data_IF_915048651018
#
_entry.id   IF_915048651018
#
_cell.length_a   1.000
_cell.length_b   1.000
_cell.length_c   1.000
_cell.angle_alpha   90.00
_cell.angle_beta   90.00
_cell.angle_gamma   90.00
#
_symmetry.space_group_name_H-M   'P 1'
#
loop_
_entity.id
_entity.type
_entity.pdbx_description
1 polymer ?
#
# COMPACT_ATOMS: atom_id res chain seq x y z
N UNK A 1 -8.14 -13.39 -13.56
CA UNK A 1 -8.49 -12.82 -12.08
C UNK A 1 -9.18 -13.42 -10.94
N UNK A 2 -8.90 -13.73 -9.95
CA UNK A 2 -9.80 -14.78 -8.96
C UNK A 2 -10.56 -13.99 -8.05
N UNK A 3 -11.20 -14.30 -6.84
CA UNK A 3 -11.57 -13.21 -5.82
C UNK A 3 -10.48 -12.41 -5.03
N UNK A 4 -9.47 -13.26 -4.88
CA UNK A 4 -8.61 -13.11 -3.75
C UNK A 4 -8.10 -11.68 -4.79
N UNK A 5 -7.37 -12.40 -5.78
CA UNK A 5 -6.74 -10.50 -6.48
C UNK A 5 -7.84 -9.50 -6.90
N UNK A 6 -9.13 -9.86 -7.37
CA UNK A 6 -10.34 -8.73 -6.97
C UNK A 6 -10.05 -8.11 -5.47
N UNK A 7 -10.00 -8.75 -4.65
CA UNK A 7 -10.17 -7.83 -3.02
C UNK A 7 -8.99 -7.44 -2.94
N UNK A 8 -7.57 -7.91 -3.18
CA UNK A 8 -6.43 -7.51 -2.65
C UNK A 8 -6.31 -5.79 -4.02
N UNK A 9 -6.54 -6.24 -5.11
CA UNK A 9 -6.89 -4.53 -5.57
C UNK A 9 -7.46 -3.21 -5.04
N UNK A 10 -8.89 -4.07 -4.65
CA UNK A 10 -9.31 -2.54 -3.64
C UNK A 10 -8.35 -2.53 -2.36
N UNK A 11 -7.66 -3.09 -1.59
CA UNK A 11 -6.67 -3.21 -0.42
C UNK A 11 -5.16 -2.33 -0.80
N UNK A 12 -5.00 -2.62 -1.84
CA UNK A 12 -3.39 -1.63 -2.57
C UNK A 12 -3.81 -0.58 -2.86
N UNK A 13 -5.20 -0.37 -3.78
CA UNK A 13 -6.07 1.01 -3.80
C UNK A 13 -6.28 2.09 -2.71
N UNK A 14 -6.89 1.42 -1.43
CA UNK A 14 -6.65 1.77 0.07
C UNK A 14 -5.72 2.39 -0.12
N UNK A 15 -4.55 1.12 0.31
CA UNK A 15 -2.91 1.56 0.85
C UNK A 15 -2.67 2.89 0.25
N UNK A 16 -2.71 2.86 -0.81
CA UNK A 16 -1.98 4.01 -2.17
C UNK A 16 -2.48 5.04 -1.24
N UNK A 17 -3.81 5.04 -1.06
CA UNK A 17 -4.60 6.60 -0.70
C UNK A 17 -4.19 7.18 0.63
N UNK A 18 -4.12 5.92 1.88
CA UNK A 18 -3.59 6.31 3.09
C UNK A 18 -2.43 6.74 3.17
N UNK A 19 -1.44 6.24 2.70
CA UNK A 19 0.46 6.75 2.35
C UNK A 19 0.41 7.96 1.72
N UNK A 20 -0.73 8.45 0.91
CA UNK A 20 -0.46 9.73 0.84
C UNK A 20 -1.43 10.76 1.38
N UNK A 21 -1.94 10.00 2.50
CA UNK A 21 -2.72 11.25 4.09
C UNK A 21 -2.07 11.66 4.46
N UNK A 22 -1.71 13.20 4.65
CA UNK A 22 -1.12 13.46 6.00
C UNK A 22 -1.62 12.76 7.25
N UNK A 23 -2.77 12.65 7.57
CA UNK A 23 -3.34 12.07 8.51
C UNK A 23 -2.62 10.76 9.25
N UNK A 24 -1.63 10.21 8.21
CA UNK A 24 -1.25 8.55 8.00
C UNK A 24 0.24 8.53 7.90
N UNK A 25 0.92 10.21 7.91
CA UNK A 25 1.91 10.21 7.91
C UNK A 25 3.39 9.69 9.60
N UNK A 26 2.44 9.03 10.55
CA UNK A 26 2.43 8.65 12.14
C UNK A 26 2.79 7.51 11.57
N UNK A 27 2.09 6.66 10.68
CA UNK A 27 2.07 5.10 10.40
C UNK A 27 3.02 4.68 10.40
N UNK A 28 3.29 3.39 10.22
CA UNK A 28 4.12 2.68 9.39
C UNK A 28 3.66 1.73 8.29
N UNK A 29 4.57 1.50 6.97
CA UNK A 29 3.97 0.95 6.11
C UNK A 29 3.18 -0.23 6.33
N UNK A 30 3.78 -1.17 7.71
CA UNK A 30 3.28 -2.56 7.70
C UNK A 30 1.67 -2.27 8.60
N UNK A 31 1.47 -1.32 9.32
CA UNK A 31 0.61 -1.01 10.07
C UNK A 31 -0.47 -0.54 9.55
N UNK A 32 -0.07 0.24 8.20
CA UNK A 32 -1.48 0.11 7.22
C UNK A 32 -1.81 -0.50 5.90
N UNK A 33 -0.63 -1.49 5.80
CA UNK A 33 -0.75 -3.05 5.16
C UNK A 33 -1.80 -3.84 6.12
N UNK A 34 -1.64 -3.81 7.23
CA UNK A 34 -2.23 -4.77 7.97
C UNK A 34 -4.01 -3.82 8.35
N UNK A 35 -4.02 -2.76 8.65
CA UNK A 35 -5.26 -1.91 9.05
C UNK A 35 -6.33 -1.94 7.23
N UNK A 36 -5.72 -2.19 6.02
CA UNK A 36 -6.27 -2.46 4.76
C UNK A 36 -6.61 -4.20 4.48
N UNK A 37 -6.22 -4.82 5.43
CA UNK A 37 -6.70 -6.22 5.52
C UNK A 37 -5.58 -7.70 4.68
N UNK A 38 -4.59 -6.79 4.98
CA UNK A 38 -3.61 -8.22 5.07
C UNK A 38 -2.87 -8.66 6.09
N UNK A 39 -2.92 -9.74 6.43
CA UNK A 39 -2.41 -11.22 7.41
C UNK A 39 -1.33 -11.14 7.64
N UNK A 40 -0.54 -10.99 6.44
CA UNK A 40 1.29 -10.79 6.72
C UNK A 40 1.95 -9.82 5.32
N UNK A 41 2.90 -9.18 5.98
CA UNK A 41 3.97 -8.88 5.53
C UNK A 41 4.23 -9.03 3.79
N UNK A 42 4.49 -10.66 3.64
CA UNK A 42 4.66 -11.22 2.38
C UNK A 42 3.64 -11.58 1.49
N UNK A 43 2.32 -10.98 1.63
CA UNK A 43 1.53 -11.10 1.21
C UNK A 43 1.14 -10.24 0.73
N UNK A 44 1.20 -9.02 1.16
CA UNK A 44 1.41 -7.55 1.13
C UNK A 44 2.21 -7.42 0.40
N UNK A 45 3.20 -7.81 0.02
CA UNK A 45 4.30 -7.45 -0.44
C UNK A 45 4.30 -7.92 -2.21
N UNK A 46 3.64 -9.28 -2.16
CA UNK A 46 3.50 -10.21 -3.41
C UNK A 46 2.41 -9.05 -4.15
N UNK A 47 1.11 -8.86 -3.24
CA UNK A 47 -0.26 -8.14 -4.07
C UNK A 47 0.09 -6.89 -4.83
N UNK A 48 1.03 -5.97 -3.74
CA UNK A 48 1.45 -4.70 -4.31
C UNK A 48 2.40 -4.69 -5.44
N UNK A 49 3.41 -5.63 -5.18
CA UNK A 49 4.15 -5.55 -6.35
C UNK A 49 3.68 -6.05 -7.84
N UNK A 50 2.50 -6.91 -7.50
CA UNK A 50 2.08 -7.42 -8.55
C UNK A 50 0.72 -6.69 -9.12
N UNK A 51 0.48 -5.85 -8.54
CA UNK A 51 -0.57 -4.57 -9.09
C UNK A 51 0.39 -3.44 -9.79
N UNK A 52 1.35 -2.78 -8.92
CA UNK A 52 1.57 -1.35 -8.98
C UNK A 52 3.27 -1.76 -9.57
N UNK A 53 3.68 -2.69 -9.72
CA UNK A 53 4.72 -2.73 -10.43
C UNK A 53 6.18 -2.41 -9.72
N UNK A 54 5.61 -2.14 -8.42
CA UNK A 54 6.85 -1.41 -7.80
C UNK A 54 6.67 -1.83 -6.59
N UNK A 55 8.01 -1.54 -5.39
CA UNK A 55 7.85 -1.63 -4.04
C UNK A 55 7.46 -0.71 -3.23
N UNK A 56 6.29 -1.28 -1.87
CA UNK A 56 5.98 -0.51 -1.24
C UNK A 56 7.06 0.78 -0.74
N UNK A 57 7.71 0.74 -0.46
CA UNK A 57 9.17 1.58 -0.38
C UNK A 57 9.35 2.64 -1.09
N UNK A 58 9.22 1.71 -2.45
CA UNK A 58 9.67 3.22 -3.20
C UNK A 58 8.56 3.80 -3.38
N UNK A 59 7.18 3.39 -3.25
CA UNK A 59 6.12 4.37 -3.43
C UNK A 59 6.06 5.04 -3.00
N UNK A 60 5.94 4.67 -1.85
CA UNK A 60 6.34 5.74 -0.23
C UNK A 60 7.63 7.09 -0.37
N UNK A 61 7.93 6.34 -0.74
CA UNK A 61 9.67 7.24 -0.85
C UNK A 61 8.92 8.62 -2.10
N UNK A 62 8.49 7.91 -3.37
CA UNK A 62 7.68 9.06 -4.28
C UNK A 62 6.41 9.75 -3.49
N UNK A 63 5.69 9.00 -2.81
CA UNK A 63 4.51 9.70 -2.75
C UNK A 63 5.21 10.92 -1.52
N UNK A 64 5.79 10.42 -0.78
CA UNK A 64 6.68 11.63 0.60
C UNK A 64 7.20 13.01 -0.19
N UNK A 65 7.73 12.61 -1.68
CA UNK A 65 8.68 13.83 -2.16
C UNK A 65 7.04 14.41 -3.32
N UNK A 66 5.81 13.90 -3.82
CA UNK A 66 4.81 14.99 -4.28
C UNK A 66 4.17 15.79 -3.56
N UNK A 67 4.39 15.72 -2.19
CA UNK A 67 3.32 16.35 -1.17
C UNK A 67 4.37 17.68 -0.53
N UNK A 68 5.75 17.86 -0.97
CA UNK A 68 6.20 18.77 -0.70
C UNK A 68 6.63 20.10 -1.82
N UNK A 69 6.06 19.85 -2.80
CA UNK A 69 5.67 20.95 -3.66
C UNK A 69 4.39 21.66 -3.98
#
# INVERSE_FOLDING_TARGET
KNFFDFINYYRIEEFKRRISDPQFQRYTLLSIAFDVGFNSKTAFNRSFKKITRETPSAFWQKAAAENNE
#
